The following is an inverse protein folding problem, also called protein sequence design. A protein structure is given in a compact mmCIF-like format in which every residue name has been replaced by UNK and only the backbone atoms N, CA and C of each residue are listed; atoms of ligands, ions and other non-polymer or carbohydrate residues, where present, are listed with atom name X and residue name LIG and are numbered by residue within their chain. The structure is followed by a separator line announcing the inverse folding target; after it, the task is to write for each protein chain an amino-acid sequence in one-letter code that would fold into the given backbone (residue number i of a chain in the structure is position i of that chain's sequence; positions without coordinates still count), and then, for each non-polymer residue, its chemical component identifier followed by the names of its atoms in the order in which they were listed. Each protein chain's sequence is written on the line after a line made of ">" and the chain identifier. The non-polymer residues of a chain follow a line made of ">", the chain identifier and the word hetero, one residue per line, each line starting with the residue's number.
data_IF_775325779187
#
_entry.id   IF_775325779187
#
_cell.length_a   1.000
_cell.length_b   1.000
_cell.length_c   1.000
_cell.angle_alpha   90.00
_cell.angle_beta   90.00
_cell.angle_gamma   90.00
#
_symmetry.space_group_name_H-M   'P 1'
#
loop_
_entity.id
_entity.type
_entity.pdbx_description
1 polymer ?
#
# COMPACT_ATOMS: atom_id res chain seq x y z
N UNK A 1 -41.79 -22.49 -58.93
CA UNK A 1 -41.74 -22.66 -57.12
C UNK A 1 -42.95 -23.59 -56.76
N UNK A 2 -42.20 -24.72 -56.76
CA UNK A 2 -43.35 -26.15 -55.71
C UNK A 2 -42.64 -26.65 -54.92
N UNK A 3 -42.49 -26.02 -53.70
CA UNK A 3 -41.54 -26.96 -52.63
C UNK A 3 -42.56 -27.96 -51.87
N UNK A 4 -42.41 -28.94 -51.88
CA UNK A 4 -42.90 -30.45 -51.27
C UNK A 4 -41.86 -31.41 -51.41
N UNK A 5 -41.30 -31.96 -50.52
CA UNK A 5 -41.04 -33.85 -50.31
C UNK A 5 -39.59 -34.06 -50.94
N UNK A 6 -38.97 -33.83 -50.66
CA UNK A 6 -37.78 -34.67 -50.44
C UNK A 6 -36.94 -35.42 -49.33
N UNK A 7 -37.53 -36.30 -48.75
CA UNK A 7 -37.17 -37.16 -48.00
C UNK A 7 -36.18 -37.30 -47.14
N UNK A 8 -35.72 -37.02 -45.89
CA UNK A 8 -35.02 -38.20 -45.25
C UNK A 8 -33.77 -38.66 -45.48
N UNK A 9 -32.77 -37.61 -44.84
CA UNK A 9 -31.53 -38.06 -44.26
C UNK A 9 -30.93 -37.39 -43.03
N UNK A 10 -31.42 -38.57 -41.95
CA UNK A 10 -30.54 -38.66 -40.58
C UNK A 10 -29.22 -38.81 -40.33
N UNK A 11 -28.46 -38.11 -40.07
CA UNK A 11 -27.20 -38.70 -39.06
C UNK A 11 -25.90 -37.46 -39.61
N UNK A 12 -25.40 -37.03 -38.27
CA UNK A 12 -25.28 -37.66 -36.96
C UNK A 12 -23.82 -37.32 -36.95
N UNK A 13 -23.14 -36.35 -36.24
CA UNK A 13 -21.69 -35.84 -36.35
C UNK A 13 -22.43 -35.14 -34.13
N UNK A 14 -21.87 -35.53 -33.30
CA UNK A 14 -22.04 -35.25 -32.03
C UNK A 14 -21.15 -34.01 -31.94
N UNK A 15 -21.82 -33.19 -31.14
CA UNK A 15 -21.23 -31.88 -30.28
C UNK A 15 -20.56 -32.80 -29.19
N UNK A 16 -19.19 -32.81 -29.06
CA UNK A 16 -18.39 -32.84 -28.33
C UNK A 16 -17.25 -31.41 -27.45
N UNK A 17 -18.18 -30.65 -27.40
CA UNK A 17 -17.33 -29.19 -27.01
C UNK A 17 -17.10 -29.54 -25.58
N UNK A 18 -15.70 -29.94 -25.52
CA UNK A 18 -14.60 -30.08 -24.56
C UNK A 18 -14.40 -29.07 -24.16
N UNK A 19 -15.01 -28.30 -23.44
CA UNK A 19 -14.88 -27.30 -22.72
C UNK A 19 -13.68 -27.14 -21.62
N UNK A 20 -12.65 -27.43 -21.78
CA UNK A 20 -11.24 -27.41 -20.90
C UNK A 20 -11.71 -26.71 -19.96
N UNK A 21 -12.34 -26.75 -18.37
CA UNK A 21 -12.20 -25.82 -17.56
C UNK A 21 -11.04 -25.72 -17.05
N UNK A 22 -9.73 -25.07 -17.06
CA UNK A 22 -8.97 -24.52 -16.78
C UNK A 22 -8.78 -24.21 -15.31
N UNK A 23 -8.72 -25.00 -14.44
CA UNK A 23 -8.69 -24.37 -13.01
C UNK A 23 -7.77 -23.81 -12.70
N UNK A 24 -7.38 -22.53 -13.29
CA UNK A 24 -6.20 -21.92 -12.67
C UNK A 24 -5.56 -22.24 -11.33
N UNK A 25 -4.64 -23.04 -11.08
CA UNK A 25 -4.33 -23.38 -9.46
C UNK A 25 -3.23 -21.88 -9.13
N UNK A 26 -3.95 -20.85 -8.43
CA UNK A 26 -3.52 -19.47 -7.96
C UNK A 26 -2.58 -20.09 -7.49
N UNK A 27 -1.30 -20.15 -7.40
CA UNK A 27 -0.30 -20.34 -6.98
C UNK A 27 -0.06 -19.31 -5.79
N UNK A 28 -0.03 -19.54 -4.34
CA UNK A 28 0.56 -18.38 -3.25
C UNK A 28 1.38 -17.45 -3.91
N UNK A 29 2.11 -16.57 -3.48
CA UNK A 29 2.26 -15.67 -4.21
C UNK A 29 3.99 -15.68 -2.86
N UNK A 30 3.45 -15.88 -1.99
CA UNK A 30 4.39 -16.21 -0.48
C UNK A 30 4.45 -17.66 0.10
N UNK A 31 5.06 -18.30 0.29
CA UNK A 31 5.46 -19.79 0.65
C UNK A 31 4.84 -19.84 2.46
N UNK A 32 4.52 -18.43 3.00
CA UNK A 32 4.38 -18.13 4.67
C UNK A 32 2.72 -17.51 4.38
N UNK A 33 2.55 -17.14 3.53
CA UNK A 33 0.85 -17.16 3.54
C UNK A 33 -0.36 -18.00 2.74
N UNK A 34 -0.53 -19.17 4.19
CA UNK A 34 -1.55 -20.04 4.05
C UNK A 34 -3.22 -19.51 3.59
N UNK A 35 -3.43 -20.22 2.65
CA UNK A 35 -4.75 -19.77 2.77
C UNK A 35 -5.92 -20.12 3.30
N UNK A 36 -6.86 -18.93 3.89
CA UNK A 36 -7.76 -18.64 5.06
C UNK A 36 -6.44 -17.83 6.24
N UNK A 37 -5.75 -17.51 6.07
CA UNK A 37 -4.67 -16.66 7.13
C UNK A 37 -5.96 -15.05 7.10
N UNK A 38 -5.35 -14.88 8.46
CA UNK A 38 -6.55 -13.69 8.28
C UNK A 38 -6.02 -12.24 7.38
N UNK A 39 -4.88 -12.07 6.64
CA UNK A 39 -4.16 -11.31 6.29
C UNK A 39 -3.47 -11.53 4.24
N UNK A 40 -4.45 -12.39 4.02
CA UNK A 40 -4.20 -13.16 3.10
C UNK A 40 -5.04 -12.67 1.68
N UNK A 41 -6.33 -11.71 1.81
CA UNK A 41 -6.73 -11.20 0.98
C UNK A 41 -5.74 -9.39 1.18
N UNK A 42 -5.13 -8.91 1.80
CA UNK A 42 -4.61 -8.18 1.88
C UNK A 42 -3.22 -8.13 1.28
N UNK A 43 -2.37 -8.99 1.49
CA UNK A 43 -1.39 -9.56 0.81
C UNK A 43 -1.63 -9.71 -0.48
N UNK A 44 -2.96 -10.31 -0.88
CA UNK A 44 -2.61 -10.87 -2.30
C UNK A 44 -3.25 -9.35 -2.85
N UNK A 45 -4.06 -8.72 -2.44
CA UNK A 45 -4.30 -7.48 -3.09
C UNK A 45 -2.88 -6.69 -3.29
N UNK A 46 -1.64 -6.39 -2.60
CA UNK A 46 -0.80 -5.57 -2.48
C UNK A 46 0.18 -6.52 -3.36
N UNK A 47 0.09 -7.78 -3.50
CA UNK A 47 1.14 -8.16 -4.46
C UNK A 47 0.23 -7.93 -6.10
N UNK A 48 -0.87 -7.86 -6.49
CA UNK A 48 -2.03 -7.80 -7.61
C UNK A 48 -1.72 -6.10 -8.13
N UNK A 49 -1.99 -5.58 -7.10
CA UNK A 49 -1.42 -4.10 -7.32
C UNK A 49 0.23 -3.25 -7.38
N UNK A 50 1.09 -4.56 -7.09
CA UNK A 50 2.81 -4.66 -7.30
C UNK A 50 3.29 -3.79 -6.13
N UNK A 51 3.11 -3.38 -4.98
CA UNK A 51 2.80 -2.79 -4.08
C UNK A 51 4.49 -4.08 -3.11
N UNK A 52 4.28 -5.57 -3.24
CA UNK A 52 5.01 -6.33 -3.00
C UNK A 52 5.32 -7.19 -3.90
N UNK A 53 6.48 -7.67 -3.66
CA UNK A 53 7.25 -8.38 -4.15
C UNK A 53 7.24 -9.80 -4.61
N UNK A 54 6.48 -10.19 -5.32
CA UNK A 54 6.31 -11.38 -6.01
C UNK A 54 7.40 -12.70 -5.95
N UNK A 55 8.38 -11.89 -6.43
CA UNK A 55 9.74 -13.01 -6.53
C UNK A 55 10.55 -13.50 -4.96
N UNK A 56 9.73 -12.80 -4.17
CA UNK A 56 10.11 -13.45 -2.87
C UNK A 56 9.78 -14.54 -2.41
N UNK A 57 10.48 -15.53 -1.43
CA UNK A 57 9.88 -16.37 -1.44
C UNK A 57 8.63 -16.59 -0.07
N UNK A 58 8.89 -15.55 0.83
CA UNK A 58 8.19 -15.36 1.54
C UNK A 58 7.83 -13.98 2.11
N UNK A 59 6.51 -13.76 2.42
CA UNK A 59 6.04 -12.18 3.31
C UNK A 59 6.53 -11.57 4.64
N UNK A 60 6.71 -12.70 5.32
CA UNK A 60 7.09 -12.61 6.94
C UNK A 60 6.30 -11.96 7.51
N UNK A 61 4.67 -12.36 7.48
CA UNK A 61 3.91 -11.37 8.03
C UNK A 61 3.74 -11.65 9.85
N UNK A 62 4.27 -12.76 10.50
CA UNK A 62 4.59 -12.45 11.60
C UNK A 62 5.95 -11.76 12.76
N UNK A 63 6.95 -11.38 11.61
CA UNK A 63 8.06 -10.69 12.05
C UNK A 63 7.51 -9.11 12.16
N UNK A 64 8.03 -8.42 12.90
CA UNK A 64 8.28 -7.11 13.55
C UNK A 64 8.50 -6.68 11.71
N UNK A 65 8.32 -5.13 11.50
CA UNK A 65 8.46 -4.65 10.28
C UNK A 65 9.32 -3.29 10.77
N UNK A 66 10.37 -3.27 10.13
CA UNK A 66 11.12 -1.95 10.71
C UNK A 66 10.48 -0.87 10.00
N UNK A 67 10.99 0.20 10.47
CA UNK A 67 10.41 1.89 9.85
C UNK A 67 10.79 1.82 8.37
N UNK A 68 12.12 1.30 7.95
CA UNK A 68 12.42 1.06 6.49
C UNK A 68 12.01 0.59 5.41
N UNK A 69 11.05 -0.45 5.67
CA UNK A 69 9.92 -1.31 5.38
C UNK A 69 8.90 -0.50 5.15
N UNK A 70 8.39 0.18 5.95
CA UNK A 70 7.31 0.61 6.33
C UNK A 70 6.79 1.89 5.45
N UNK A 71 8.04 3.02 5.70
CA UNK A 71 8.36 3.99 4.88
C UNK A 71 8.52 3.81 3.54
N UNK A 72 9.22 2.95 2.85
CA UNK A 72 9.29 2.44 1.28
C UNK A 72 7.82 2.58 0.89
N UNK A 73 7.12 1.43 1.99
CA UNK A 73 5.26 1.11 1.50
C UNK A 73 4.52 2.31 1.52
N UNK A 74 4.70 2.80 2.48
CA UNK A 74 4.27 4.67 2.21
C UNK A 74 4.22 5.42 0.97
N UNK A 75 5.55 5.67 0.88
CA UNK A 75 6.07 6.31 -0.21
C UNK A 75 5.56 5.68 -1.61
N UNK A 76 5.73 4.11 -1.75
CA UNK A 76 5.27 3.57 -2.94
C UNK A 76 3.43 3.74 -3.40
N UNK A 77 3.16 3.49 -2.38
CA UNK A 77 1.57 4.15 -2.07
C UNK A 77 1.25 5.35 -2.65
N UNK A 78 2.38 6.71 -1.89
CA UNK A 78 1.61 7.97 -2.82
C UNK A 78 2.67 8.27 -4.14
N UNK A 79 2.78 7.36 -4.29
CA UNK A 79 3.70 7.54 -5.87
C UNK A 79 5.06 7.20 -6.28
N UNK A 80 5.91 6.46 -5.43
CA UNK A 80 7.17 6.54 -5.32
C UNK A 80 8.10 7.72 -4.87
N UNK A 81 9.35 7.63 -5.46
CA UNK A 81 10.20 8.85 -5.25
C UNK A 81 9.75 9.82 -6.50
N UNK A 82 9.66 10.71 -6.34
CA UNK A 82 9.27 12.03 -7.37
C UNK A 82 9.97 12.80 -7.13
N UNK A 83 11.10 13.16 -6.40
CA UNK A 83 12.02 13.85 -5.82
C UNK A 83 13.57 13.37 -6.29
N UNK A 84 14.43 13.78 -6.98
CA UNK A 84 15.51 13.93 -6.95
C UNK A 84 15.90 13.74 -5.44
N UNK A 85 17.09 13.02 -4.70
CA UNK A 85 17.53 13.12 -3.45
C UNK A 85 18.70 14.20 -3.25
N UNK A 86 18.29 14.80 -2.35
CA UNK A 86 19.70 15.26 -1.74
C UNK A 86 20.82 14.68 -1.95
N UNK A 87 22.05 15.68 -2.08
CA UNK A 87 23.93 14.73 -2.38
C UNK A 87 23.73 14.73 -0.38
N UNK A 88 23.48 16.02 0.68
CA UNK A 88 24.06 15.55 2.14
C UNK A 88 22.89 15.50 2.59
N UNK A 89 22.75 13.98 3.50
CA UNK A 89 21.52 13.41 3.97
C UNK A 89 20.51 14.61 4.98
N UNK A 90 19.27 14.31 4.96
CA UNK A 90 18.46 15.10 5.95
C UNK A 90 18.39 14.89 7.13
N UNK A 91 18.90 13.33 7.00
CA UNK A 91 18.69 12.52 8.19
C UNK A 91 20.71 12.21 8.65
N UNK A 92 20.50 11.66 9.71
CA UNK A 92 21.84 11.33 9.98
C UNK A 92 22.09 10.23 9.84
N UNK A 93 21.81 9.42 10.10
CA UNK A 93 21.62 7.91 10.22
C UNK A 93 20.90 7.23 9.28
N UNK A 94 20.56 8.03 7.84
CA UNK A 94 20.09 7.52 6.54
C UNK A 94 21.29 7.79 5.59
N UNK A 95 22.17 7.33 5.43
CA UNK A 95 23.35 7.24 4.27
C UNK A 95 22.74 6.61 2.80
N UNK A 96 23.70 8.03 1.94
CA UNK A 96 23.39 7.83 0.67
C UNK A 96 23.13 6.53 -0.37
N UNK A 97 23.83 5.66 0.91
CA UNK A 97 24.13 4.39 0.00
C UNK A 97 23.07 3.65 0.30
N UNK A 98 22.00 3.61 1.26
CA UNK A 98 21.45 2.73 2.09
C UNK A 98 20.20 2.62 0.92
N UNK A 99 19.34 1.29 0.70
CA UNK A 99 18.38 0.83 -0.08
C UNK A 99 17.07 1.99 0.14
N UNK A 100 17.00 2.18 1.58
CA UNK A 100 15.89 3.34 1.80
C UNK A 100 16.31 4.43 1.56
N UNK A 101 17.51 5.10 1.42
CA UNK A 101 17.61 6.44 1.35
C UNK A 101 16.79 7.47 0.41
N UNK A 102 16.15 7.52 -0.84
CA UNK A 102 15.63 8.22 -1.58
C UNK A 102 14.20 7.96 -0.45
N UNK A 103 13.70 7.04 -0.33
CA UNK A 103 12.32 6.58 0.35
C UNK A 103 12.19 7.70 1.44
N UNK A 104 13.26 7.71 2.45
CA UNK A 104 13.18 8.95 3.85
C UNK A 104 13.28 10.10 3.34
N UNK A 105 13.83 10.73 2.03
CA UNK A 105 14.40 12.00 1.61
C UNK A 105 13.48 12.06 0.90
N UNK A 106 12.24 11.41 0.27
CA UNK A 106 11.13 12.28 0.04
C UNK A 106 10.12 11.98 1.05
N UNK A 107 9.74 10.99 1.78
CA UNK A 107 8.95 11.16 2.67
C UNK A 107 9.37 12.39 4.17
N UNK A 108 10.70 12.78 3.97
CA UNK A 108 11.34 13.93 4.68
C UNK A 108 10.65 15.23 4.27
N UNK A 109 10.58 15.07 2.62
CA UNK A 109 10.55 16.47 1.75
C UNK A 109 8.79 16.69 1.76
N UNK A 110 8.15 15.87 2.08
CA UNK A 110 6.62 15.41 2.01
C UNK A 110 6.14 15.82 3.51
N UNK A 111 7.08 15.47 4.48
CA UNK A 111 6.55 16.04 5.99
C UNK A 111 5.51 14.55 6.59
N UNK A 112 5.65 13.66 5.91
CA UNK A 112 5.47 12.42 6.65
C UNK A 112 5.96 11.98 7.50
N UNK A 113 7.67 11.79 7.18
CA UNK A 113 8.86 11.53 8.17
C UNK A 113 9.08 12.68 8.98
N UNK A 114 9.67 13.50 10.04
CA UNK A 114 9.89 14.26 10.92
C UNK A 114 11.31 14.04 11.63
N UNK A 115 11.48 12.90 11.69
CA UNK A 115 12.73 12.44 12.49
C UNK A 115 12.45 12.78 14.09
N UNK A 116 13.16 12.38 15.01
CA UNK A 116 13.54 12.53 16.52
C UNK A 116 13.28 13.87 17.21
N UNK A 117 12.14 14.25 17.83
CA UNK A 117 11.82 15.62 18.30
C UNK A 117 11.42 16.55 17.12
N UNK A 118 10.76 15.97 16.34
CA UNK A 118 10.63 16.72 14.68
C UNK A 118 11.63 17.33 14.03
N UNK A 119 12.89 16.68 14.28
CA UNK A 119 13.90 17.37 14.48
C UNK A 119 14.81 17.88 12.26
N UNK A 120 13.39 16.97 11.73
CA UNK A 120 14.10 17.23 10.26
C UNK A 120 14.39 18.94 9.53
N UNK A 121 15.10 18.84 9.42
CA UNK A 121 15.36 20.40 8.55
C UNK A 121 16.08 21.27 9.96
N UNK A 122 17.13 20.31 11.32
CA UNK A 122 18.11 21.07 12.29
C UNK A 122 19.07 19.28 11.54
N UNK A 123 19.82 19.64 12.78
CA UNK A 123 21.54 19.03 12.84
C UNK A 123 21.61 18.81 14.01
N UNK A 124 21.68 17.74 14.53
CA UNK A 124 21.79 16.26 14.16
C UNK A 124 19.69 15.82 14.08
N UNK A 125 20.17 14.86 13.04
CA UNK A 125 17.90 14.15 12.77
C UNK A 125 18.30 13.33 12.62
N UNK A 126 17.63 12.40 13.30
CA UNK A 126 17.09 11.10 13.02
C UNK A 126 16.20 10.29 13.21
N UNK A 127 16.15 9.49 11.76
CA UNK A 127 14.89 8.32 11.68
C UNK A 127 14.48 7.39 12.08
N UNK A 128 15.74 6.66 12.48
CA UNK A 128 15.41 5.53 12.92
C UNK A 128 15.42 4.12 11.95
N UNK A 129 15.55 4.09 10.68
CA UNK A 129 15.22 3.37 9.96
C UNK A 129 15.53 1.80 10.07
N UNK A 130 16.34 1.29 11.02
CA UNK A 130 16.44 0.09 11.30
C UNK A 130 15.22 -0.18 12.61
N UNK A 131 15.11 0.75 13.39
CA UNK A 131 14.02 0.09 14.35
C UNK A 131 12.84 -0.20 14.17
N UNK A 132 12.09 -1.27 14.99
CA UNK A 132 10.87 -1.78 14.60
C UNK A 132 9.53 -0.62 14.87
N UNK A 133 8.98 -0.64 13.60
CA UNK A 133 7.85 0.33 13.77
C UNK A 133 6.88 -0.11 14.64
N UNK A 134 6.40 0.81 15.58
CA UNK A 134 4.91 0.74 16.58
C UNK A 134 3.84 1.24 15.96
N UNK A 135 2.73 0.57 16.30
CA UNK A 135 1.37 0.41 15.99
C UNK A 135 1.10 2.34 15.86
N UNK A 136 1.45 2.97 16.88
CA UNK A 136 1.10 4.42 16.57
C UNK A 136 1.81 5.07 15.88
N UNK A 137 3.32 4.69 15.66
CA UNK A 137 4.14 5.49 14.22
C UNK A 137 3.86 5.15 13.16
N UNK A 138 2.93 4.10 12.93
CA UNK A 138 2.83 3.20 11.88
C UNK A 138 1.87 4.22 11.12
N UNK A 139 0.49 4.26 12.16
CA UNK A 139 -0.73 4.91 12.21
C UNK A 139 -0.30 6.11 12.11
N UNK A 140 0.52 7.22 12.93
CA UNK A 140 1.23 9.02 12.41
C UNK A 140 1.58 8.95 11.39
N UNK A 141 2.46 7.76 10.70
CA UNK A 141 2.69 8.15 9.14
C UNK A 141 1.70 7.80 8.44
N UNK A 142 0.79 7.25 7.97
CA UNK A 142 -0.76 6.80 7.74
C UNK A 142 -1.46 8.10 7.50
N UNK A 143 -1.93 8.87 8.76
CA UNK A 143 -2.61 9.65 8.83
C UNK A 143 -1.61 11.23 8.07
N UNK A 144 -0.31 11.06 7.79
CA UNK A 144 0.08 11.81 7.42
C UNK A 144 0.33 12.00 5.85
N UNK A 145 0.71 10.84 5.69
CA UNK A 145 0.55 10.45 4.08
C UNK A 145 -0.68 10.47 3.26
N UNK A 146 -2.00 10.46 3.51
CA UNK A 146 -3.08 10.65 3.00
C UNK A 146 -3.91 11.58 3.74
N UNK A 147 -2.75 12.49 3.94
CA UNK A 147 -4.00 13.94 4.68
C UNK A 147 -5.21 13.41 5.31
N UNK A 148 -5.68 12.56 6.16
CA UNK A 148 -6.63 12.03 6.87
C UNK A 148 -7.00 12.98 7.50
N UNK A 149 -8.03 13.35 7.83
CA UNK A 149 -8.52 14.32 8.62
C UNK A 149 -9.32 13.76 9.69
N UNK A 150 -9.11 14.48 10.71
CA UNK A 150 -9.81 14.35 12.49
C UNK A 150 -11.58 14.44 12.06
N UNK A 151 -11.89 13.79 12.66
CA UNK A 151 -13.69 13.86 11.55
C UNK A 151 -14.60 13.51 13.10
N UNK A 152 -14.16 13.03 14.19
CA UNK A 152 -14.83 13.06 15.56
C UNK A 152 -14.18 12.02 16.55
N UNK A 153 -14.50 12.12 17.92
CA UNK A 153 -14.19 11.41 18.99
C UNK A 153 -14.36 9.94 18.69
N UNK A 154 -12.50 9.65 19.03
CA UNK A 154 -12.57 8.10 18.79
C UNK A 154 -12.71 7.28 19.98
N UNK A 155 -12.82 6.01 19.79
CA UNK A 155 -12.71 5.29 20.93
C UNK A 155 -12.04 4.82 21.68
N UNK A 156 -12.00 5.52 23.34
CA UNK A 156 -11.29 5.36 24.24
C UNK A 156 -10.46 4.13 24.50
N UNK A 157 -9.44 3.91 24.43
CA UNK A 157 -8.74 2.37 25.11
C UNK A 157 -7.92 2.52 25.94
N UNK A 158 -7.74 1.52 26.74
CA UNK A 158 -7.02 1.53 28.54
C UNK A 158 -5.65 1.86 28.17
N UNK A 159 -4.99 1.94 27.21
CA UNK A 159 -3.57 1.91 26.54
C UNK A 159 -3.54 3.28 26.07
N UNK A 160 -4.78 3.97 25.52
CA UNK A 160 -5.16 5.13 24.90
C UNK A 160 -6.24 5.74 25.54
N UNK A 161 -5.78 7.10 26.88
CA UNK A 161 -7.07 7.45 27.52
C UNK A 161 -7.64 8.70 26.91
N UNK A 162 -6.52 9.19 25.83
CA UNK A 162 -7.23 10.67 25.20
C UNK A 162 -7.41 10.01 23.74
N UNK A 163 -8.75 9.96 23.74
CA UNK A 163 -9.55 9.40 22.27
C UNK A 163 -8.79 10.00 21.24
N UNK A 164 -7.57 9.63 20.10
CA UNK A 164 -7.27 10.04 19.31
C UNK A 164 -8.52 10.22 17.81
N UNK A 165 -8.28 11.22 17.51
CA UNK A 165 -9.82 11.70 16.57
C UNK A 165 -9.80 10.54 15.53
N UNK A 166 -11.01 9.96 15.19
CA UNK A 166 -11.39 9.10 14.19
C UNK A 166 -11.03 9.88 12.53
N UNK A 167 -10.24 9.34 11.75
CA UNK A 167 -9.55 9.75 10.57
C UNK A 167 -10.21 9.27 9.38
N UNK A 168 -10.45 10.24 8.18
CA UNK A 168 -11.07 10.21 6.91
C UNK A 168 -10.43 10.49 5.45
N UNK A 169 -10.13 9.78 4.88
CA UNK A 169 -9.62 10.39 3.35
C UNK A 169 -10.11 11.51 2.91
N UNK A 170 -9.58 12.35 2.31
CA UNK A 170 -10.16 13.66 1.88
C UNK A 170 -10.55 12.55 0.10
N UNK A 171 -11.73 13.37 -0.48
CA UNK A 171 -11.95 12.76 -1.51
C UNK A 171 -11.52 14.47 -2.43
N UNK A 172 -10.40 14.22 -3.53
CA UNK A 172 -9.95 15.27 -3.95
C UNK A 172 -11.12 16.06 -5.15
N UNK A 173 -12.43 16.21 -4.59
CA UNK A 173 -13.59 17.52 -5.05
C UNK A 173 -14.45 18.25 -4.00
N UNK A 174 -14.22 19.65 -4.62
CA UNK A 174 -15.41 20.71 -4.14
C UNK A 174 -14.76 21.66 -3.03
N UNK A 175 -14.65 22.89 -3.35
CA UNK A 175 -14.50 24.14 -2.74
C UNK A 175 -12.87 24.66 -2.45
N UNK A 176 -12.50 25.10 -3.93
CA UNK A 176 -11.64 26.08 -4.25
C UNK A 176 -11.83 26.57 -5.71
N UNK A 177 -13.38 27.57 -5.45
CA UNK A 177 -13.69 28.27 -5.96
C UNK A 177 -14.47 29.25 -4.87
N UNK A 178 -14.55 30.96 -5.86
CA UNK A 178 -15.49 31.84 -4.67
C UNK A 178 -14.29 31.95 -3.24
N UNK A 179 -13.79 32.95 -3.13
CA UNK A 179 -13.24 34.09 -2.80
C UNK A 179 -12.15 34.97 -3.03
N UNK A 180 -12.08 35.37 -4.59
CA UNK A 180 -11.39 36.98 -4.84
C UNK A 180 -12.06 37.21 -5.81
N UNK A 181 -13.08 38.55 -5.32
CA UNK A 181 -13.09 39.19 -6.01
C UNK A 181 -14.10 39.93 -5.15
N UNK A 182 -13.52 41.28 -4.57
CA UNK A 182 -13.78 42.34 -3.54
C UNK A 182 -12.77 42.70 -3.17
#
# INVERSE_FOLDING_TARGET
>A
MDLSRLKKVLAGMSVAALTLTQVGTVLAAYSDVPAGVWYEDAVGAFVDAGYLDSTQARFRGGDPANRAEFVKLVVELNGGILSTPPAVPSFNDVPTGAWYYGYFEEAGKEGWVRGDGNCYGSSPCYARPGANINRAEAAALIVRSFGLESTGDAPQFVDNPAGWPVVHRRHPDSRRSLRAAG
#
